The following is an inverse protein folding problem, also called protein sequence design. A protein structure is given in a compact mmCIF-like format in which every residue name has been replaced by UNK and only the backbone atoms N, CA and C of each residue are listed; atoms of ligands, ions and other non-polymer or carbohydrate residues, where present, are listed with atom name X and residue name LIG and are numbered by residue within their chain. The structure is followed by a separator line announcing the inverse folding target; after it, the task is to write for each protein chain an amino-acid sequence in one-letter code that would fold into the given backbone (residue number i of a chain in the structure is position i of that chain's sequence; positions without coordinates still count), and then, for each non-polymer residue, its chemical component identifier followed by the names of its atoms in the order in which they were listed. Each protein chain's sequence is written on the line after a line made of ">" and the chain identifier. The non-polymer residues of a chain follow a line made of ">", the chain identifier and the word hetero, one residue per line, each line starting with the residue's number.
data_IF_804846548827
#
_entry.id   IF_804846548827
#
_cell.length_a   1.000
_cell.length_b   1.000
_cell.length_c   1.000
_cell.angle_alpha   90.00
_cell.angle_beta   90.00
_cell.angle_gamma   90.00
#
_symmetry.space_group_name_H-M   'P 1'
#
loop_
_entity.id
_entity.type
_entity.pdbx_description
1 polymer ?
#
# COMPACT_ATOMS: atom_id res chain seq x y z
N UNK A 1 -6.58 9.47 -3.27
CA UNK A 1 -5.83 10.86 -2.85
C UNK A 1 -6.79 11.19 -3.33
N UNK A 2 -7.47 12.32 -1.84
CA UNK A 2 -7.85 14.02 -2.40
C UNK A 2 -7.29 14.81 -1.10
N UNK A 3 -7.43 16.06 -1.64
CA UNK A 3 -7.27 16.59 -0.99
C UNK A 3 -7.75 17.25 -0.01
N UNK A 4 -7.46 18.83 0.20
CA UNK A 4 -8.20 19.23 1.11
C UNK A 4 -9.60 20.16 1.18
N UNK A 5 -8.98 20.51 -0.19
CA UNK A 5 -10.05 21.64 -1.34
C UNK A 5 -11.02 20.44 -1.96
N UNK A 6 -11.02 19.39 -2.20
CA UNK A 6 -11.38 18.28 -2.49
C UNK A 6 -11.59 17.49 -3.91
N UNK A 7 -10.37 18.10 -4.36
CA UNK A 7 -10.00 17.48 -5.61
C UNK A 7 -9.08 16.49 -5.42
N UNK A 8 -9.48 15.28 -6.26
CA UNK A 8 -9.15 13.89 -5.94
C UNK A 8 -8.43 13.42 -7.47
N UNK A 9 -7.23 12.85 -6.73
CA UNK A 9 -5.79 12.20 -7.80
C UNK A 9 -6.35 10.48 -7.91
N UNK A 10 -5.45 10.15 -8.88
CA UNK A 10 -5.25 8.55 -9.13
C UNK A 10 -4.00 8.00 -9.55
N UNK A 11 -3.49 7.61 -8.56
CA UNK A 11 -1.71 7.09 -9.31
C UNK A 11 -1.79 5.98 -9.95
N UNK A 12 -1.45 5.83 -10.46
CA UNK A 12 -1.42 4.33 -11.52
C UNK A 12 -0.22 3.82 -12.30
N UNK A 13 0.15 2.42 -12.25
CA UNK A 13 1.41 1.78 -13.26
C UNK A 13 0.52 1.64 -14.69
N UNK A 14 1.48 1.22 -15.56
CA UNK A 14 1.18 0.61 -16.70
C UNK A 14 1.14 -0.89 -16.82
N UNK A 15 0.15 -1.70 -17.47
CA UNK A 15 0.08 -2.90 -17.00
C UNK A 15 1.69 -3.48 -17.25
N UNK A 16 2.07 -4.40 -16.38
CA UNK A 16 2.85 -4.97 -16.50
C UNK A 16 4.11 -4.69 -16.06
N UNK A 17 3.97 -3.27 -15.28
CA UNK A 17 5.03 -2.29 -14.40
C UNK A 17 5.65 -1.02 -15.42
N UNK A 18 5.76 -0.45 -15.14
CA UNK A 18 5.92 1.17 -16.00
C UNK A 18 5.98 1.88 -15.08
N UNK A 19 6.30 3.17 -16.19
CA UNK A 19 5.84 4.63 -15.33
C UNK A 19 4.11 4.67 -14.54
N UNK A 20 4.65 5.64 -13.80
CA UNK A 20 3.43 5.76 -12.82
C UNK A 20 2.80 7.12 -13.37
N UNK A 21 1.67 6.92 -13.94
CA UNK A 21 0.63 8.57 -13.97
C UNK A 21 0.17 8.81 -13.05
N UNK A 22 -0.42 9.97 -13.36
CA UNK A 22 -1.51 10.56 -12.22
C UNK A 22 -2.75 11.57 -12.95
N UNK A 23 -3.25 10.97 -12.47
CA UNK A 23 -4.45 11.60 -12.66
C UNK A 23 -5.28 12.86 -12.33
N UNK A 24 -5.77 13.61 -12.49
CA UNK A 24 -7.52 14.34 -11.78
C UNK A 24 -8.74 13.34 -11.93
N UNK A 25 -9.24 13.08 -10.98
CA UNK A 25 -10.25 12.73 -11.13
C UNK A 25 -11.67 13.67 -10.25
N UNK A 26 -12.67 13.16 -10.87
CA UNK A 26 -14.30 13.83 -10.06
C UNK A 26 -13.66 13.87 -8.44
N UNK A 27 -14.14 14.49 -7.85
CA UNK A 27 -14.16 14.40 -6.12
C UNK A 27 -15.23 12.92 -5.76
N UNK A 28 -15.76 12.65 -6.68
CA UNK A 28 -16.85 11.37 -5.85
C UNK A 28 -15.69 9.91 -7.04
N UNK A 29 -14.72 10.06 -6.84
CA UNK A 29 -13.40 9.46 -7.18
C UNK A 29 -14.43 8.03 -8.47
N UNK A 30 -15.34 8.74 -8.78
CA UNK A 30 -15.60 8.01 -10.20
C UNK A 30 -15.21 7.59 -10.86
N UNK A 31 -14.37 9.37 -12.25
CA UNK A 31 -14.42 9.65 -13.64
C UNK A 31 -13.05 10.39 -13.64
N UNK A 32 -11.99 9.92 -14.19
CA UNK A 32 -11.58 10.70 -14.54
C UNK A 32 -11.12 11.90 -15.37
N UNK A 33 -10.79 13.43 -15.39
CA UNK A 33 -10.63 14.38 -15.76
C UNK A 33 -9.54 14.64 -16.65
N UNK A 34 -8.76 13.42 -17.04
CA UNK A 34 -7.48 14.02 -17.80
C UNK A 34 -6.55 12.87 -18.42
N UNK A 35 -6.31 12.26 -19.24
CA UNK A 35 -5.42 11.32 -20.07
C UNK A 35 -4.20 11.08 -18.40
N UNK A 36 -4.04 11.92 -17.76
CA UNK A 36 -2.89 11.25 -16.79
C UNK A 36 -1.29 11.85 -17.45
N UNK A 37 -0.90 12.53 -16.15
CA UNK A 37 0.96 12.90 -16.31
C UNK A 37 1.42 11.61 -16.00
N UNK A 38 2.55 11.58 -16.71
CA UNK A 38 3.85 10.63 -16.21
C UNK A 38 4.34 11.17 -15.34
N UNK A 39 4.32 10.67 -14.04
CA UNK A 39 5.27 12.01 -12.68
C UNK A 39 6.45 10.65 -12.28
N UNK A 40 6.62 9.45 -12.36
CA UNK A 40 7.72 8.77 -12.36
C UNK A 40 8.11 7.29 -13.77
N UNK A 41 9.49 7.51 -13.52
CA UNK A 41 9.49 6.05 -13.99
C UNK A 41 10.60 5.33 -13.16
N UNK A 42 10.54 4.20 -12.80
CA UNK A 42 11.45 3.32 -12.33
C UNK A 42 11.44 1.22 -12.81
N UNK A 43 12.33 1.05 -11.91
CA UNK A 43 12.50 -0.38 -12.72
C UNK A 43 11.50 -1.43 -11.94
N UNK A 44 10.59 -1.83 -12.62
CA UNK A 44 9.14 -2.79 -12.26
C UNK A 44 8.27 -1.40 -11.61
N UNK A 45 8.25 -0.14 -11.20
CA UNK A 45 7.69 0.76 -10.99
C UNK A 45 6.00 0.37 -10.66
N UNK A 46 5.16 0.20 -9.14
CA UNK A 46 3.98 0.12 -9.63
C UNK A 46 3.01 -0.30 -8.10
N UNK A 47 2.11 -0.51 -7.98
CA UNK A 47 1.25 -0.61 -6.38
C UNK A 47 1.24 0.66 -6.11
N UNK A 48 1.28 2.08 -6.62
CA UNK A 48 1.21 3.49 -6.08
C UNK A 48 0.57 3.34 -4.75
N UNK A 49 0.51 4.15 -3.66
CA UNK A 49 -0.14 4.70 -2.56
C UNK A 49 0.17 5.91 -2.41
N UNK A 50 -0.35 6.76 -2.01
CA UNK A 50 -0.57 8.23 -2.02
C UNK A 50 -0.65 8.97 -0.49
N UNK A 51 0.24 9.48 -0.20
CA UNK A 51 0.46 10.08 1.34
C UNK A 51 0.64 11.46 1.32
N UNK A 52 0.21 12.56 2.01
CA UNK A 52 0.41 13.51 2.36
C UNK A 52 0.85 13.87 4.26
N UNK A 53 2.25 14.32 4.68
CA UNK A 53 2.99 14.84 5.76
C UNK A 53 3.58 15.80 5.79
N UNK A 54 3.40 17.03 6.68
CA UNK A 54 4.29 18.28 6.79
C UNK A 54 4.38 18.52 5.48
N UNK A 55 3.39 19.07 4.90
CA UNK A 55 3.30 19.94 3.61
C UNK A 55 4.34 19.22 2.64
N UNK A 56 4.45 17.65 2.45
CA UNK A 56 5.16 17.22 1.19
C UNK A 56 4.08 15.53 1.02
N UNK A 57 4.21 15.88 -0.46
CA UNK A 57 3.33 15.07 -0.66
C UNK A 57 4.92 13.51 -0.85
N UNK A 58 3.96 11.73 -0.83
CA UNK A 58 4.39 10.98 -0.75
C UNK A 58 3.78 10.08 -1.13
N UNK A 59 4.79 9.28 -2.59
CA UNK A 59 4.56 8.56 -3.62
C UNK A 59 5.09 6.94 -2.72
N UNK A 60 4.75 5.74 -2.37
CA UNK A 60 5.10 4.86 -1.76
C UNK A 60 4.90 3.64 -3.12
N UNK A 61 6.20 3.34 -3.66
CA UNK A 61 6.02 3.18 -5.19
C UNK A 61 7.00 1.35 -4.02
N UNK A 62 6.26 -0.24 -4.52
CA UNK A 62 7.22 -1.29 -4.63
C UNK A 62 8.10 -0.99 -6.26
N UNK A 63 9.24 -1.49 -5.77
CA UNK A 63 9.90 -1.66 -7.25
C UNK A 63 10.57 -3.32 -7.24
N UNK A 64 11.34 -3.40 -8.78
CA UNK A 64 11.91 -4.84 -8.42
C UNK A 64 11.59 -6.15 -8.53
N UNK A 65 9.97 -6.08 -8.54
CA UNK A 65 9.24 -7.10 -8.39
C UNK A 65 8.86 -7.94 -7.03
N UNK A 66 8.46 -9.42 -7.42
CA UNK A 66 8.37 -9.81 -5.91
C UNK A 66 8.84 -10.41 -5.65
N UNK A 67 9.90 -11.02 -6.16
CA UNK A 67 10.66 -12.13 -5.52
C UNK A 67 12.34 -11.22 -4.88
N UNK A 68 12.42 -10.20 -5.41
CA UNK A 68 13.56 -9.09 -5.29
C UNK A 68 13.51 -7.49 -5.09
N UNK A 69 12.38 -7.44 -4.81
CA UNK A 69 11.45 -6.27 -4.73
C UNK A 69 12.67 -5.23 -3.55
N UNK A 70 12.35 -4.10 -3.31
CA UNK A 70 12.52 -3.15 -2.37
C UNK A 70 10.83 -2.49 -2.27
N UNK A 71 11.55 -1.39 -0.99
CA UNK A 71 10.09 -0.08 -1.01
C UNK A 71 10.69 0.99 -1.01
N UNK A 72 10.50 1.90 -2.65
CA UNK A 72 10.95 2.92 -2.42
C UNK A 72 9.61 4.24 -2.30
N UNK A 73 10.31 5.19 -1.52
CA UNK A 73 9.02 6.73 -1.63
C UNK A 73 9.86 8.13 -2.10
N UNK A 74 8.92 8.33 -3.39
CA UNK A 74 9.07 9.18 -4.04
C UNK A 74 8.50 10.85 -3.40
N UNK A 75 9.22 11.67 -2.80
CA UNK A 75 9.19 13.06 -2.17
C UNK A 75 8.98 14.17 -2.60
N UNK A 76 7.81 14.86 -2.73
CA UNK A 76 8.16 16.46 -3.30
C UNK A 76 6.91 17.26 -2.14
N UNK A 77 7.13 19.10 -2.24
CA UNK A 77 6.19 19.57 -1.83
C UNK A 77 4.88 20.21 -3.01
N UNK A 78 5.41 19.14 -4.16
CA UNK A 78 3.81 19.31 -5.08
C UNK A 78 3.72 18.02 -5.78
N UNK A 79 2.09 17.94 -5.60
CA UNK A 79 1.81 16.46 -6.27
C UNK A 79 1.90 15.57 -7.71
N UNK A 80 2.67 16.61 -8.74
CA UNK A 80 3.50 16.76 -9.90
C UNK A 80 4.71 16.87 -9.94
N UNK A 81 5.27 16.47 -8.91
CA UNK A 81 7.16 16.66 -8.85
C UNK A 81 7.21 18.11 -9.09
N UNK A 82 8.83 18.61 -9.01
CA UNK A 82 9.74 16.91 -9.17
C UNK A 82 9.55 16.54 -8.08
N UNK A 83 10.06 15.11 -8.13
CA UNK A 83 10.13 14.09 -6.94
C UNK A 83 11.58 13.84 -6.39
N UNK A 84 12.23 13.93 -5.41
CA UNK A 84 13.21 12.87 -4.43
C UNK A 84 12.53 11.89 -4.19
N UNK A 85 13.43 10.92 -4.78
CA UNK A 85 13.79 9.46 -4.51
C UNK A 85 14.73 8.97 -3.45
N UNK A 86 14.33 8.00 -2.60
CA UNK A 86 14.96 6.85 -1.58
C UNK A 86 14.25 5.84 -1.49
N UNK A 87 15.20 4.31 -1.32
CA UNK A 87 14.62 3.27 -0.81
C UNK A 87 14.60 3.33 0.49
N UNK A 88 13.51 2.74 1.37
CA UNK A 88 13.29 2.82 2.40
C UNK A 88 13.25 1.57 3.03
N UNK A 89 13.23 0.19 2.53
CA UNK A 89 13.10 -0.95 3.09
C UNK A 89 13.77 -2.01 1.52
N UNK A 90 14.74 -2.71 2.29
CA UNK A 90 15.35 -4.11 1.35
C UNK A 90 15.37 -4.85 2.36
N UNK A 91 15.57 -6.05 1.55
CA UNK A 91 15.89 -7.38 2.04
C UNK A 91 16.82 -7.28 3.34
N UNK A 92 18.47 -6.31 2.57
CA UNK A 92 19.66 -6.38 3.02
C UNK A 92 20.11 -7.75 3.63
N UNK A 93 20.36 -8.06 4.84
CA UNK A 93 20.71 -9.40 5.44
C UNK A 93 19.99 -10.29 5.90
N UNK A 94 18.59 -10.08 5.73
CA UNK A 94 17.42 -10.94 6.75
C UNK A 94 17.10 -11.71 5.53
N UNK A 95 16.10 -12.79 6.09
CA UNK A 95 15.71 -13.87 5.30
C UNK A 95 14.29 -13.41 4.95
N UNK A 96 14.16 -12.51 4.76
CA UNK A 96 12.60 -11.78 4.09
C UNK A 96 13.00 -11.23 2.62
N UNK A 97 12.61 -12.00 1.86
CA UNK A 97 12.78 -11.21 0.15
C UNK A 97 11.75 -10.47 -0.09
N UNK A 98 12.23 -9.67 -0.92
CA UNK A 98 11.39 -8.58 -2.10
C UNK A 98 10.51 -7.98 -0.91
N UNK A 99 10.73 -7.45 0.25
CA UNK A 99 9.98 -6.44 1.08
C UNK A 99 9.45 -5.56 0.52
N UNK A 100 8.10 -5.71 -0.14
CA UNK A 100 7.94 -4.14 -0.97
C UNK A 100 6.40 -4.56 -0.88
N UNK A 101 5.59 -3.32 -1.82
CA UNK A 101 3.98 -3.66 -2.44
C UNK A 101 3.13 -3.00 -0.40
N UNK A 102 3.78 -2.29 0.20
CA UNK A 102 2.55 -1.89 1.39
C UNK A 102 2.03 -1.01 1.33
N UNK A 103 1.92 -0.43 2.79
CA UNK A 103 0.92 0.21 2.88
C UNK A 103 1.60 1.13 4.31
N UNK A 104 2.20 2.47 4.76
CA UNK A 104 2.02 2.98 5.79
C UNK A 104 0.45 3.32 6.12
N UNK A 105 0.69 2.99 7.72
CA UNK A 105 -0.48 3.35 8.17
C UNK A 105 0.11 3.74 9.63
N UNK A 106 -0.73 5.23 10.81
CA UNK A 106 -0.77 5.27 11.89
C UNK A 106 -1.48 4.66 12.76
N UNK A 107 -1.42 4.75 14.03
CA UNK A 107 -1.65 4.34 15.07
C UNK A 107 -2.59 5.85 15.77
N UNK A 108 -3.38 5.90 16.18
CA UNK A 108 -3.80 7.10 17.22
C UNK A 108 -2.78 7.65 18.23
N UNK A 109 -2.14 6.96 18.41
CA UNK A 109 -1.02 7.02 19.54
C UNK A 109 0.48 7.87 18.92
N UNK A 110 0.43 7.91 17.23
CA UNK A 110 1.44 8.62 16.28
C UNK A 110 2.71 7.61 16.00
N UNK A 111 2.32 6.24 16.55
CA UNK A 111 3.38 5.09 15.78
C UNK A 111 3.14 5.23 14.60
N UNK A 112 4.10 4.87 13.60
CA UNK A 112 4.26 4.70 12.33
C UNK A 112 4.41 3.10 11.95
N UNK A 113 3.58 2.60 11.06
CA UNK A 113 4.08 1.02 10.66
C UNK A 113 3.38 0.69 9.37
N UNK A 114 4.32 -0.11 8.58
CA UNK A 114 4.22 -1.02 7.45
C UNK A 114 3.87 -2.07 7.54
N UNK A 115 3.07 -2.80 6.34
CA UNK A 115 2.62 -3.92 5.85
C UNK A 115 2.90 -3.98 4.87
N UNK A 116 3.95 -5.01 4.75
CA UNK A 116 4.02 -5.43 3.04
C UNK A 116 4.35 -7.18 3.00
N UNK A 117 4.44 -8.04 2.06
CA UNK A 117 4.62 -9.17 2.52
C UNK A 117 5.83 -9.78 1.76
N UNK A 118 6.23 -10.88 1.85
CA UNK A 118 6.62 -11.83 1.54
C UNK A 118 6.31 -13.01 0.33
N UNK A 119 6.95 -13.45 -0.73
CA UNK A 119 6.69 -14.34 -1.38
C UNK A 119 7.45 -15.87 -0.84
N UNK A 120 6.59 -16.56 -0.10
CA UNK A 120 7.26 -17.98 0.57
C UNK A 120 6.48 -19.03 -0.36
N UNK A 121 6.89 -19.90 -1.22
CA UNK A 121 6.75 -21.06 -1.97
C UNK A 121 6.05 -22.39 -0.73
N UNK A 122 4.74 -22.79 -0.95
CA UNK A 122 3.85 -22.98 -1.53
C UNK A 122 3.11 -21.98 -0.71
N UNK A 123 3.32 -21.12 0.41
CA UNK A 123 2.31 -20.07 1.03
C UNK A 123 1.67 -19.10 0.83
N UNK A 124 2.45 -18.87 -1.22
CA UNK A 124 2.12 -16.85 -1.26
C UNK A 124 2.78 -16.08 -1.08
N UNK A 125 1.51 -14.87 -1.03
CA UNK A 125 2.31 -13.63 -0.23
C UNK A 125 1.89 -13.27 1.53
N UNK A 126 3.12 -14.29 1.94
CA UNK A 126 3.28 -13.82 3.98
C UNK A 126 2.74 -12.74 4.47
N UNK A 127 2.20 -11.91 4.92
CA UNK A 127 2.08 -10.13 5.57
C UNK A 127 3.26 -10.03 6.75
N UNK A 128 3.72 -9.33 6.48
CA UNK A 128 4.28 -8.82 7.57
C UNK A 128 4.28 -7.77 7.85
N UNK A 129 4.58 -6.83 9.09
CA UNK A 129 4.27 -6.23 10.04
C UNK A 129 6.06 -5.04 10.36
N UNK A 130 6.22 -4.10 9.54
CA UNK A 130 7.72 -3.62 10.04
C UNK A 130 7.53 -1.79 11.30
N UNK A 131 7.63 -1.85 12.19
CA UNK A 131 7.62 -0.77 12.50
C UNK A 131 8.39 0.33 11.24
N UNK A 132 8.25 1.72 11.64
CA UNK A 132 8.52 2.81 11.08
C UNK A 132 8.61 3.90 11.77
N UNK A 133 10.06 4.37 11.47
CA UNK A 133 11.02 5.51 11.89
C UNK A 133 11.01 6.35 11.18
N UNK A 134 10.66 7.84 11.20
CA UNK A 134 10.69 9.30 10.60
C UNK A 134 12.08 10.31 10.75
N UNK A 135 12.52 9.95 10.31
CA UNK A 135 13.74 11.04 10.07
C UNK A 135 14.46 11.71 8.83
N UNK A 136 14.21 12.90 8.96
CA UNK A 136 14.59 14.21 8.28
C UNK A 136 13.40 14.03 6.95
N UNK A 137 12.00 13.81 7.30
CA UNK A 137 10.74 13.51 6.70
C UNK A 137 11.10 12.20 5.83
N UNK A 138 12.08 11.17 6.10
CA UNK A 138 11.82 10.07 5.33
C UNK A 138 11.13 8.83 6.37
N UNK A 139 10.75 8.29 5.75
CA UNK A 139 10.64 6.69 6.57
C UNK A 139 11.85 5.64 6.54
N UNK A 140 12.26 5.48 7.81
CA UNK A 140 12.93 4.25 7.54
C UNK A 140 11.66 3.05 8.16
N UNK A 141 11.51 2.61 7.40
CA UNK A 141 10.99 0.82 8.03
C UNK A 141 11.74 -0.47 8.16
N UNK A 142 11.46 -0.60 9.44
CA UNK A 142 12.02 -1.89 9.98
C UNK A 142 13.44 -1.12 11.34
N UNK A 143 14.27 -1.67 10.25
CA UNK A 143 15.28 -1.05 11.07
C UNK A 143 16.91 -1.06 10.54
N UNK A 144 17.43 0.08 10.30
CA UNK A 144 18.82 0.17 9.45
C UNK A 144 19.84 -0.32 10.37
N UNK A 145 19.88 -1.63 9.76
CA UNK A 145 21.23 -2.48 10.75
C UNK A 145 22.50 -1.98 10.50
N UNK A 146 22.67 -1.50 9.40
CA UNK A 146 24.76 -1.30 8.36
C UNK A 146 24.51 0.37 8.35
N UNK A 147 23.50 1.21 8.49
CA UNK A 147 23.38 2.64 8.53
C UNK A 147 23.89 3.04 7.35
N UNK A 148 23.04 2.64 6.53
CA UNK A 148 22.75 3.46 4.93
C UNK A 148 21.74 3.92 4.85
N UNK A 149 21.03 4.19 5.80
CA UNK A 149 19.95 5.14 5.60
C UNK A 149 18.73 4.13 5.14
N UNK A 150 18.54 2.71 5.03
CA UNK A 150 17.79 2.13 4.16
C UNK A 150 17.36 0.91 5.22
N UNK A 151 16.23 0.88 5.38
CA UNK A 151 15.43 -0.07 6.64
C UNK A 151 15.32 -1.60 6.26
N UNK A 152 15.88 -2.60 7.02
CA UNK A 152 15.49 -4.14 6.76
C UNK A 152 14.70 -4.71 7.64
N UNK A 153 14.22 -5.82 7.17
CA UNK A 153 12.80 -6.34 7.64
C UNK A 153 13.08 -6.74 9.11
N UNK A 154 12.51 -6.64 10.30
CA UNK A 154 12.26 -7.37 11.35
C UNK A 154 11.62 -8.37 11.95
N UNK A 155 12.23 -9.51 12.10
CA UNK A 155 10.98 -10.74 12.61
C UNK A 155 10.37 -10.78 13.83
N UNK A 156 10.78 -9.63 14.51
CA UNK A 156 9.87 -9.66 16.41
C UNK A 156 10.11 -8.06 16.26
N UNK A 157 9.50 -7.67 16.71
CA UNK A 157 9.31 -6.36 17.33
C UNK A 157 7.93 -6.19 18.25
N UNK A 158 8.22 -4.97 19.20
CA UNK A 158 7.06 -4.70 20.39
C UNK A 158 5.59 -4.93 19.37
N UNK A 159 4.74 -4.82 19.92
CA UNK A 159 3.53 -4.40 19.22
C UNK A 159 3.05 -2.96 19.15
N UNK A 160 2.00 -2.70 18.55
CA UNK A 160 1.69 -1.60 18.23
C UNK A 160 0.60 -1.35 19.59
N UNK A 161 1.33 0.09 20.21
CA UNK A 161 0.68 0.67 21.44
C UNK A 161 -0.86 0.79 21.22
N UNK A 162 -1.78 0.32 22.11
CA UNK A 162 -3.69 0.28 22.00
C UNK A 162 -3.96 0.90 23.14
N UNK A 163 -4.51 1.92 22.96
CA UNK A 163 -4.80 2.91 24.25
C UNK A 163 -6.20 2.42 25.08
N UNK A 164 -6.38 1.50 24.26
CA UNK A 164 -8.17 1.23 24.28
C UNK A 164 -8.35 -0.32 23.90
N UNK A 165 -8.56 -1.38 25.20
CA UNK A 165 -8.97 -2.65 24.66
C UNK A 165 -10.18 -2.24 23.46
N UNK A 166 -9.92 -3.35 22.25
CA UNK A 166 -10.93 -3.21 21.41
C UNK A 166 -11.23 -4.83 21.33
N UNK A 167 -13.26 -4.48 21.02
CA UNK A 167 -13.78 -5.80 20.92
C UNK A 167 -12.68 -6.81 20.14
N UNK A 168 -12.69 -8.01 20.12
CA UNK A 168 -12.12 -8.92 19.00
C UNK A 168 -13.29 -8.95 18.00
N UNK A 169 -13.43 -8.87 17.09
CA UNK A 169 -14.94 -9.30 16.35
C UNK A 169 -14.25 -10.00 15.08
N UNK A 170 -14.65 -11.25 14.78
CA UNK A 170 -14.24 -11.66 13.26
C UNK A 170 -15.15 -11.61 12.10
N UNK A 171 -14.67 -11.19 11.12
CA UNK A 171 -15.35 -10.95 9.98
C UNK A 171 -16.17 -11.94 9.82
N UNK A 172 -17.38 -12.57 9.36
CA UNK A 172 -18.52 -13.02 9.09
C UNK A 172 -17.69 -14.41 7.95
N UNK A 173 -17.24 -15.25 8.54
CA UNK A 173 -16.65 -16.23 7.40
C UNK A 173 -17.67 -17.36 6.73
N UNK A 174 -19.25 -17.70 6.98
CA UNK A 174 -20.10 -18.38 6.52
C UNK A 174 -21.36 -17.60 5.99
N UNK A 175 -21.93 -18.22 5.06
CA UNK A 175 -23.33 -17.74 5.06
C UNK A 175 -24.72 -18.79 4.79
N UNK A 176 -25.68 -18.18 5.59
CA UNK A 176 -26.96 -19.21 5.40
C UNK A 176 -27.42 -18.95 3.75
N UNK A 177 -27.36 -18.09 3.55
CA UNK A 177 -27.75 -17.31 1.95
C UNK A 177 -29.38 -17.12 2.92
N UNK A 178 -29.94 -16.49 3.59
CA UNK A 178 -30.85 -15.84 4.53
C UNK A 178 -31.21 -14.47 3.57
N UNK A 179 -30.54 -13.87 2.80
CA UNK A 179 -30.42 -12.36 2.53
C UNK A 179 -30.31 -12.73 0.92
N UNK A 180 -30.74 -11.82 0.13
CA UNK A 180 -30.85 -11.84 -1.11
C UNK A 180 -29.52 -10.72 -2.00
N UNK A 181 -29.13 -10.54 -0.96
CA UNK A 181 -27.74 -9.68 -1.16
C UNK A 181 -26.50 -10.59 -0.50
N UNK A 182 -25.19 -11.04 -1.14
CA UNK A 182 -23.77 -11.07 -0.77
C UNK A 182 -23.23 -10.37 0.55
N UNK A 183 -23.12 -10.75 0.93
CA UNK A 183 -22.61 -10.13 2.70
C UNK A 183 -20.68 -9.96 1.78
N UNK A 184 -19.70 -9.16 2.53
CA UNK A 184 -18.86 -8.92 2.40
C UNK A 184 -17.46 -9.91 2.44
N UNK A 185 -18.25 -10.76 3.04
CA UNK A 185 -17.19 -12.62 2.93
C UNK A 185 -17.08 -12.90 1.49
N UNK A 186 -18.04 -12.40 0.43
CA UNK A 186 -18.22 -13.06 -0.64
C UNK A 186 -17.39 -11.77 -1.35
N UNK A 187 -16.51 -12.84 -2.46
CA UNK A 187 -15.45 -11.81 -3.62
C UNK A 187 -15.75 -12.96 -4.54
N UNK A 188 -15.81 -12.30 -6.01
CA UNK A 188 -15.69 -12.51 -7.26
C UNK A 188 -14.22 -12.76 -7.43
N UNK A 189 -13.05 -13.40 -8.56
CA UNK A 189 -12.31 -13.35 -9.03
C UNK A 189 -12.52 -12.90 -10.27
N UNK A 190 -12.57 -11.64 -10.41
CA UNK A 190 -12.71 -10.65 -11.39
C UNK A 190 -14.48 -10.02 -11.22
N UNK A 191 -14.46 -8.86 -11.98
CA UNK A 191 -15.41 -8.60 -12.26
C UNK A 191 -16.69 -9.49 -12.28
N UNK A 192 -17.78 -9.53 -11.68
CA UNK A 192 -18.74 -10.80 -11.89
C UNK A 192 -19.80 -10.98 -13.30
N UNK A 193 -19.85 -11.75 -14.09
CA UNK A 193 -20.69 -12.16 -14.90
C UNK A 193 -22.25 -12.07 -14.53
N UNK A 194 -23.05 -11.17 -14.72
CA UNK A 194 -24.81 -10.79 -14.46
C UNK A 194 -25.73 -11.95 -14.35
N UNK A 195 -25.03 -12.70 -15.45
CA UNK A 195 -25.84 -14.10 -15.76
C UNK A 195 -25.50 -15.29 -15.27
N UNK A 196 -24.47 -15.30 -14.63
CA UNK A 196 -23.64 -16.44 -14.53
C UNK A 196 -24.20 -16.84 -13.04
N UNK A 197 -24.31 -15.99 -12.05
CA UNK A 197 -25.13 -16.31 -10.54
C UNK A 197 -26.63 -15.52 -10.04
N UNK A 198 -26.91 -16.11 -9.44
CA UNK A 198 -28.25 -15.61 -8.32
C UNK A 198 -28.05 -16.07 -7.16
N UNK A 199 -29.20 -15.16 -6.44
CA UNK A 199 -29.54 -15.86 -4.99
C UNK A 199 -30.97 -16.04 -4.89
N UNK A 200 -31.40 -17.35 -4.71
CA UNK A 200 -33.06 -17.47 -4.77
C UNK A 200 -33.34 -18.12 -3.34
N UNK A 201 -34.56 -17.47 -3.23
CA UNK A 201 -34.67 -17.43 -1.91
C UNK A 201 -35.37 -19.06 -1.74
N UNK A 202 -35.13 -19.46 -0.70
CA UNK A 202 -35.59 -20.93 0.14
C UNK A 202 -36.43 -20.85 0.67
#
# INVERSE_FOLDING_TARGET
>A
FWEEDGQAYMGRSQLGAGPIYLHRMTPDGKTLLDDGKIIYTGPVAEGTKFYKRHGYYYLSIPEGGVGEGWQTILRSKNIYGPYEKKVVLEQGNTTVNGPHQGALVDTPEGEWWFFHFQLTEPLGRVVHLQPVCWMENWPVIGVDMDMNGIGEPVKVWTKPGVSKSVLVSHPQTTDDFSSYTLGLQWQFNHNPTDHAWSLSAH
#
